data_IF_780637677058
#
_entry.id   IF_780637677058
#
_cell.length_a   1.000
_cell.length_b   1.000
_cell.length_c   1.000
_cell.angle_alpha   90.00
_cell.angle_beta   90.00
_cell.angle_gamma   90.00
#
_symmetry.space_group_name_H-M   'P 1'
#
loop_
_entity.id
_entity.type
_entity.pdbx_description
1 polymer ?
#
# COMPACT_ATOMS: atom_id res chain seq x y z
N UNK A 1 -61.02 -29.48 -26.45
CA UNK A 1 -59.54 -28.44 -26.31
C UNK A 1 -60.40 -27.28 -26.18
N UNK A 2 -59.12 -26.56 -25.24
CA UNK A 2 -60.01 -25.29 -25.14
C UNK A 2 -58.87 -24.07 -25.60
N UNK A 3 -59.45 -23.21 -26.48
CA UNK A 3 -58.77 -22.54 -27.81
C UNK A 3 -58.66 -21.50 -26.52
N UNK A 4 -57.96 -21.54 -25.63
CA UNK A 4 -56.62 -20.28 -24.61
C UNK A 4 -56.44 -18.81 -26.13
N UNK A 5 -57.73 -18.09 -25.30
CA UNK A 5 -57.73 -16.64 -25.82
C UNK A 5 -56.54 -16.11 -25.37
N UNK A 6 -55.53 -15.70 -26.04
CA UNK A 6 -54.28 -14.70 -25.30
C UNK A 6 -54.45 -13.13 -25.54
N UNK A 7 -54.66 -12.51 -24.46
CA UNK A 7 -55.01 -11.31 -24.20
C UNK A 7 -54.71 -10.66 -25.45
N UNK A 8 -55.36 -10.06 -26.12
CA UNK A 8 -54.71 -8.96 -26.90
C UNK A 8 -53.66 -7.63 -26.47
N UNK A 9 -53.61 -7.51 -25.43
CA UNK A 9 -52.25 -7.15 -24.41
C UNK A 9 -51.07 -7.71 -24.50
N UNK A 10 -51.38 -9.02 -24.76
CA UNK A 10 -50.00 -9.92 -24.29
C UNK A 10 -49.77 -10.11 -25.68
N UNK A 11 -50.32 -9.83 -26.66
CA UNK A 11 -49.65 -10.65 -27.80
C UNK A 11 -49.44 -9.12 -28.73
N UNK A 12 -49.50 -8.21 -28.28
CA UNK A 12 -49.11 -6.26 -28.39
C UNK A 12 -47.82 -6.70 -27.63
N UNK A 13 -47.68 -6.92 -26.41
CA UNK A 13 -46.36 -6.50 -25.46
C UNK A 13 -45.69 -7.54 -26.23
N UNK A 14 -46.01 -8.33 -26.68
CA UNK A 14 -44.49 -9.15 -26.71
C UNK A 14 -44.39 -8.96 -28.99
N UNK A 15 -45.64 -8.35 -29.18
CA UNK A 15 -44.64 -7.82 -30.83
C UNK A 15 -43.81 -6.50 -30.40
N UNK A 16 -44.26 -5.19 -29.54
CA UNK A 16 -43.43 -4.55 -29.01
C UNK A 16 -41.95 -4.70 -28.24
N UNK A 17 -42.17 -6.08 -27.72
CA UNK A 17 -40.86 -6.36 -26.98
C UNK A 17 -40.03 -6.73 -28.22
N UNK A 18 -40.30 -7.46 -29.11
CA UNK A 18 -39.45 -8.07 -30.11
C UNK A 18 -39.02 -6.84 -30.87
N UNK A 19 -39.36 -5.76 -31.10
CA UNK A 19 -38.37 -4.82 -32.09
C UNK A 19 -37.93 -3.25 -30.56
N UNK A 20 -38.44 -3.31 -29.56
CA UNK A 20 -37.39 -2.96 -28.64
C UNK A 20 -35.67 -2.93 -28.79
N UNK A 21 -35.10 -2.95 -29.97
CA UNK A 21 -33.51 -2.69 -29.58
C UNK A 21 -33.11 -2.10 -28.63
N UNK A 22 -32.93 -2.35 -27.20
CA UNK A 22 -32.50 -2.14 -26.23
C UNK A 22 -31.20 -1.16 -27.03
N UNK A 23 -31.32 0.04 -27.13
CA UNK A 23 -30.08 1.36 -27.56
C UNK A 23 -29.37 1.37 -26.25
N UNK A 24 -28.24 0.42 -26.41
CA UNK A 24 -27.12 0.55 -25.33
C UNK A 24 -26.43 2.31 -25.76
N UNK A 25 -27.09 2.89 -24.67
CA UNK A 25 -26.62 4.57 -24.50
C UNK A 25 -24.80 3.74 -23.71
N UNK A 26 -23.99 4.08 -24.63
CA UNK A 26 -22.92 4.16 -24.39
C UNK A 26 -22.30 5.55 -23.07
N UNK A 27 -22.52 4.20 -21.61
CA UNK A 27 -22.56 5.49 -20.12
C UNK A 27 -20.48 5.66 -20.81
N UNK A 28 -20.18 7.03 -20.95
CA UNK A 28 -18.93 7.49 -20.58
C UNK A 28 -18.23 6.62 -19.58
N UNK A 29 -17.28 6.01 -19.59
CA UNK A 29 -16.48 5.71 -18.26
C UNK A 29 -15.77 6.80 -17.25
N UNK A 30 -16.78 6.84 -15.97
CA UNK A 30 -17.19 7.74 -15.20
C UNK A 30 -15.09 7.49 -14.56
N UNK A 31 -14.16 8.71 -15.12
CA UNK A 31 -12.79 8.19 -14.97
C UNK A 31 -12.83 8.97 -13.46
N UNK A 32 -12.97 8.21 -12.48
CA UNK A 32 -12.60 8.54 -11.51
C UNK A 32 -10.87 8.49 -10.70
N UNK A 33 -10.39 10.22 -10.90
CA UNK A 33 -9.43 10.62 -10.57
C UNK A 33 -9.07 10.13 -9.31
N UNK A 34 -8.35 9.15 -8.40
CA UNK A 34 -7.71 8.94 -7.79
C UNK A 34 -7.25 10.11 -7.70
N UNK A 35 -7.06 11.20 -6.44
CA UNK A 35 -6.35 12.40 -6.01
C UNK A 35 -5.18 11.37 -5.75
N UNK A 36 -3.97 12.02 -6.47
CA UNK A 36 -2.58 12.14 -6.29
C UNK A 36 -2.11 12.85 -4.96
N UNK A 37 -2.88 12.32 -4.02
CA UNK A 37 -2.69 13.00 -2.37
C UNK A 37 -1.22 13.00 -2.58
N UNK A 38 -0.62 14.49 -2.85
CA UNK A 38 0.49 15.03 -2.15
C UNK A 38 1.02 13.92 -1.16
N UNK A 39 2.01 12.94 -1.72
CA UNK A 39 3.12 13.08 -1.38
C UNK A 39 4.11 13.70 -1.28
N UNK A 40 3.48 15.07 -0.61
CA UNK A 40 4.33 16.32 -0.18
C UNK A 40 5.69 15.32 0.75
N UNK A 41 6.18 16.16 0.28
CA UNK A 41 7.86 15.79 0.69
C UNK A 41 7.72 16.05 2.30
N UNK A 42 7.26 15.74 3.44
CA UNK A 42 7.20 16.18 4.80
C UNK A 42 8.39 16.14 5.34
N UNK A 43 9.04 17.51 5.47
CA UNK A 43 10.45 17.46 6.18
C UNK A 43 10.51 17.27 8.10
N UNK A 44 9.96 16.15 8.19
CA UNK A 44 10.05 15.54 9.61
C UNK A 44 10.67 14.82 9.58
N UNK A 45 12.11 14.35 8.56
CA UNK A 45 13.31 13.71 8.84
C UNK A 45 13.92 14.68 9.05
N UNK A 46 14.28 15.49 9.63
CA UNK A 46 15.01 16.71 10.60
C UNK A 46 15.08 16.66 11.48
N UNK A 47 13.91 16.31 12.11
CA UNK A 47 13.69 16.73 13.82
C UNK A 47 14.01 15.34 14.32
N UNK A 48 13.53 14.11 13.89
CA UNK A 48 13.68 13.06 14.29
C UNK A 48 14.90 12.29 13.99
N UNK A 49 15.73 12.49 13.09
CA UNK A 49 16.95 13.03 13.06
C UNK A 49 17.48 13.60 14.30
N UNK A 50 17.43 14.72 14.29
CA UNK A 50 18.13 15.51 15.49
C UNK A 50 17.99 14.86 16.96
N UNK A 51 16.44 14.10 17.09
CA UNK A 51 16.71 13.64 18.37
C UNK A 51 16.82 12.36 18.48
N UNK A 52 17.26 11.23 18.07
CA UNK A 52 18.19 10.19 17.45
C UNK A 52 19.43 10.41 17.49
N UNK A 53 20.17 11.26 17.46
CA UNK A 53 21.26 11.14 17.13
C UNK A 53 21.20 12.11 18.37
N UNK A 54 20.47 13.18 19.03
CA UNK A 54 21.04 13.39 20.34
C UNK A 54 20.82 12.13 21.72
N UNK A 55 19.47 11.32 21.40
CA UNK A 55 19.51 10.35 22.43
C UNK A 55 20.90 9.05 22.16
N UNK A 56 21.60 9.07 21.01
CA UNK A 56 22.41 8.24 20.90
C UNK A 56 23.73 8.81 21.35
N UNK A 57 23.53 9.98 21.33
CA UNK A 57 25.11 10.84 21.90
C UNK A 57 25.42 10.81 23.02
N UNK A 58 24.31 10.54 23.99
CA UNK A 58 24.20 10.24 25.11
C UNK A 58 24.93 8.96 25.71
N UNK A 59 25.13 7.60 24.69
CA UNK A 59 25.95 6.46 25.17
C UNK A 59 27.24 6.61 25.06
N UNK A 60 27.93 7.46 24.78
CA UNK A 60 29.33 7.82 24.61
C UNK A 60 29.60 7.17 23.26
N UNK A 61 28.82 6.75 22.32
CA UNK A 61 29.28 6.01 21.14
C UNK A 61 29.98 6.35 20.13
N UNK A 62 31.12 6.13 19.54
CA UNK A 62 32.11 6.79 18.66
C UNK A 62 31.00 7.27 17.70
N UNK A 63 31.32 8.64 17.10
CA UNK A 63 30.22 9.87 15.89
C UNK A 63 30.16 9.11 15.25
N UNK A 64 30.91 8.73 14.44
CA UNK A 64 30.75 7.40 13.03
C UNK A 64 30.07 6.06 12.78
N UNK A 65 29.67 5.69 14.18
CA UNK A 65 28.65 4.92 14.71
C UNK A 65 27.62 5.26 14.46
N UNK A 66 27.45 6.43 15.42
CA UNK A 66 26.16 7.21 15.74
C UNK A 66 25.40 7.72 14.38
N UNK A 67 26.37 7.97 13.20
CA UNK A 67 25.94 8.37 11.81
C UNK A 67 25.37 7.12 11.17
N UNK A 68 26.03 5.91 10.78
CA UNK A 68 25.64 5.11 10.84
C UNK A 68 24.28 4.30 11.03
N UNK A 69 24.25 4.19 12.77
CA UNK A 69 22.99 3.44 13.10
C UNK A 69 21.95 4.58 12.67
N UNK A 70 22.15 5.87 12.40
CA UNK A 70 20.92 6.46 12.27
C UNK A 70 20.54 6.60 10.16
N UNK A 71 21.61 6.73 9.60
CA UNK A 71 21.36 6.27 8.25
C UNK A 71 20.73 4.75 8.01
N UNK A 72 20.96 4.06 8.71
CA UNK A 72 20.42 2.76 8.58
C UNK A 72 19.49 2.29 9.18
N UNK A 73 18.55 3.16 10.38
CA UNK A 73 17.05 3.53 10.95
C UNK A 73 16.38 3.92 9.58
N UNK A 74 16.60 5.26 9.01
CA UNK A 74 16.18 5.55 8.51
C UNK A 74 16.21 4.65 7.16
N UNK A 75 16.96 4.03 6.56
CA UNK A 75 16.81 3.10 4.95
C UNK A 75 15.78 2.64 5.98
N UNK A 76 15.54 2.09 6.81
CA UNK A 76 14.75 0.84 7.47
C UNK A 76 13.31 1.74 7.26
N UNK A 77 13.25 2.60 7.89
CA UNK A 77 12.11 3.90 7.89
C UNK A 77 11.47 4.10 6.77
N UNK A 78 12.02 4.74 5.45
CA UNK A 78 11.66 4.42 4.20
C UNK A 78 11.28 3.39 3.38
N UNK A 79 11.89 1.98 3.82
CA UNK A 79 11.22 0.68 3.20
C UNK A 79 9.98 0.45 4.29
N UNK A 80 9.93 0.80 5.43
CA UNK A 80 8.69 0.15 5.95
C UNK A 80 7.45 0.93 5.51
N UNK A 81 7.89 2.42 4.79
CA UNK A 81 6.66 3.10 4.07
C UNK A 81 5.95 2.94 3.50
N UNK A 82 7.09 2.37 2.13
CA UNK A 82 6.66 1.62 0.60
C UNK A 82 6.20 0.19 1.11
N UNK A 83 6.12 -0.26 2.24
CA UNK A 83 5.35 -1.83 2.67
C UNK A 83 3.49 -0.97 2.63
N UNK A 84 3.78 0.05 3.59
CA UNK A 84 2.84 0.24 4.17
C UNK A 84 1.96 1.23 3.04
N UNK A 85 2.35 1.71 1.94
CA UNK A 85 1.73 2.02 0.65
C UNK A 85 1.38 1.34 0.11
N UNK A 86 2.09 0.11 -0.10
CA UNK A 86 1.42 -0.88 -0.65
C UNK A 86 0.42 -1.71 -0.23
N UNK A 87 0.26 -2.04 1.50
CA UNK A 87 -1.05 -2.05 1.87
C UNK A 87 -2.30 -1.38 1.90
N UNK A 88 -1.87 -0.04 2.05
CA UNK A 88 -2.75 0.89 1.73
C UNK A 88 -3.43 1.04 0.29
N UNK A 89 -2.91 0.96 -0.61
CA UNK A 89 -3.45 0.77 -2.21
C UNK A 89 -4.32 -0.93 -2.05
N UNK A 90 -4.11 -1.74 -1.61
CA UNK A 90 -4.93 -2.94 -1.73
C UNK A 90 -5.98 -3.14 -0.76
N UNK A 91 -5.89 -2.51 0.19
CA UNK A 91 -7.18 -2.38 0.66
C UNK A 91 -8.32 -0.86 0.12
N UNK A 92 -7.72 -0.07 -0.27
CA UNK A 92 -8.31 0.49 -1.25
C UNK A 92 -8.71 0.18 -2.35
N UNK A 93 -8.14 -0.79 -2.92
CA UNK A 93 -8.48 -1.69 -4.19
C UNK A 93 -9.96 -2.46 -3.52
N UNK A 94 -9.87 -2.50 -2.76
CA UNK A 94 -10.55 -3.87 -1.90
C UNK A 94 -12.06 -3.37 -1.80
N UNK A 95 -11.73 -2.44 -1.42
CA UNK A 95 -12.72 -1.31 -0.71
C UNK A 95 -13.78 -0.50 -1.95
N UNK A 96 -12.89 -0.35 -3.19
CA UNK A 96 -13.64 0.34 -4.58
C UNK A 96 -14.37 -0.86 -4.96
N UNK A 97 -14.08 -2.21 -5.16
CA UNK A 97 -14.46 -3.26 -5.56
C UNK A 97 -15.61 -3.93 -4.60
N UNK A 98 -16.04 -3.84 -3.50
CA UNK A 98 -16.90 -3.64 -2.64
C UNK A 98 -18.02 -2.56 -2.77
N UNK A 99 -17.56 -1.05 -3.35
CA UNK A 99 -18.25 -0.53 -3.46
C UNK A 99 -18.72 -0.16 -5.07
N UNK A 100 -18.59 -1.41 -5.86
CA UNK A 100 -18.87 -1.63 -7.02
C UNK A 100 -18.02 -0.21 -8.36
N UNK A 101 -17.02 0.48 -7.51
CA UNK A 101 -16.70 1.67 -8.23
C UNK A 101 -15.44 1.23 -9.22
N UNK A 102 -15.32 0.09 -8.98
CA UNK A 102 -13.73 -1.03 -10.13
C UNK A 102 -14.73 -1.67 -10.66
N UNK A 103 -14.18 -2.29 -11.68
CA UNK A 103 -14.35 -3.95 -12.31
C UNK A 103 -13.89 -4.95 -11.95
N UNK A 104 -14.37 -5.75 -12.12
CA UNK A 104 -13.61 -7.04 -11.27
C UNK A 104 -12.06 -7.23 -11.78
N UNK A 105 -11.91 -7.22 -13.19
CA UNK A 105 -10.38 -6.57 -14.07
C UNK A 105 -9.71 -6.14 -13.69
N UNK A 106 -9.97 -4.78 -13.33
CA UNK A 106 -9.27 -3.48 -13.28
C UNK A 106 -8.74 -3.94 -11.67
N UNK A 107 -9.37 -4.44 -10.93
CA UNK A 107 -9.38 -5.37 -9.12
C UNK A 107 -8.20 -5.86 -9.12
N UNK A 108 -8.61 -7.04 -10.13
CA UNK A 108 -6.84 -8.15 -10.34
C UNK A 108 -6.08 -7.73 -10.98
N UNK A 109 -6.04 -6.71 -11.60
CA UNK A 109 -4.72 -6.14 -12.38
C UNK A 109 -3.73 -5.64 -11.04
N UNK A 110 -4.54 -4.31 -10.46
CA UNK A 110 -3.93 -3.97 -8.98
C UNK A 110 -3.54 -4.43 -7.96
N UNK A 111 -4.72 -5.59 -7.81
CA UNK A 111 -4.43 -6.75 -6.58
C UNK A 111 -2.70 -7.49 -6.89
N UNK A 112 -3.07 -7.80 -7.82
CA UNK A 112 -1.78 -8.76 -8.44
C UNK A 112 -0.33 -8.00 -8.43
N UNK A 113 -0.38 -6.69 -9.26
CA UNK A 113 0.37 -5.42 -8.94
C UNK A 113 1.05 -4.73 -7.32
N UNK A 114 0.05 -4.51 -6.79
CA UNK A 114 0.48 -4.30 -5.18
C UNK A 114 0.74 -5.27 -4.39
N UNK A 115 0.61 -6.51 -4.85
CA UNK A 115 1.10 -7.86 -3.75
C UNK A 115 2.51 -8.41 -4.06
N UNK A 116 2.62 -8.74 -5.36
CA UNK A 116 3.76 -8.39 -6.09
C UNK A 116 4.76 -7.59 -5.52
N UNK A 117 4.24 -6.23 -5.51
CA UNK A 117 5.28 -5.08 -5.13
C UNK A 117 5.47 -5.37 -3.44
N UNK A 118 4.51 -5.28 -2.58
CA UNK A 118 4.38 -5.94 -1.34
C UNK A 118 5.32 -6.81 -1.01
N UNK A 119 5.51 -8.27 -1.83
CA UNK A 119 6.35 -8.83 -1.16
C UNK A 119 8.00 -8.48 -1.16
N UNK A 120 8.10 -7.98 -2.44
CA UNK A 120 9.33 -7.05 -2.94
C UNK A 120 9.55 -6.14 -1.85
N UNK A 121 9.04 -5.33 -1.37
CA UNK A 121 9.07 -4.53 -0.50
C UNK A 121 9.51 -5.02 0.97
N UNK A 122 8.95 -6.36 0.86
CA UNK A 122 8.45 -6.54 2.54
C UNK A 122 10.26 -7.58 2.49
N UNK A 123 10.48 -7.91 1.81
CA UNK A 123 12.03 -8.73 1.82
C UNK A 123 13.19 -7.68 1.96
N UNK A 124 13.13 -6.97 0.92
CA UNK A 124 13.65 -5.41 0.77
C UNK A 124 14.25 -5.08 2.57
N UNK A 125 12.79 -4.68 3.46
CA UNK A 125 12.99 -4.36 4.56
C UNK A 125 13.15 -5.62 5.74
N UNK A 126 12.59 -6.73 5.40
CA UNK A 126 13.65 -7.69 6.58
C UNK A 126 15.37 -7.46 5.94
N UNK A 127 15.73 -7.56 5.07
CA UNK A 127 17.19 -7.43 4.79
C UNK A 127 18.13 -5.90 5.59
N UNK A 128 16.90 -4.80 5.56
CA UNK A 128 17.19 -3.50 6.37
C UNK A 128 17.42 -4.16 7.22
N UNK A 129 16.49 -4.37 8.32
CA UNK A 129 16.03 -4.66 9.87
C UNK A 129 17.23 -5.84 9.79
N UNK A 130 17.68 -6.74 9.28
CA UNK A 130 18.89 -7.91 10.02
C UNK A 130 19.74 -6.67 9.76
N UNK A 131 20.07 -5.89 8.48
CA UNK A 131 21.14 -5.17 8.27
C UNK A 131 21.41 -4.31 9.88
N UNK A 132 20.42 -3.52 10.43
CA UNK A 132 20.37 -2.67 11.65
C UNK A 132 20.68 -3.24 12.60
N UNK A 133 20.33 -4.29 13.16
CA UNK A 133 20.41 -5.34 13.71
C UNK A 133 21.67 -6.08 14.57
N UNK A 134 21.94 -6.68 12.81
CA UNK A 134 23.83 -6.58 12.83
C UNK A 134 24.51 -5.39 13.10
N UNK A 135 24.50 -4.59 13.25
CA UNK A 135 25.06 -3.18 13.80
C UNK A 135 24.62 -3.06 15.14
N UNK A 136 23.58 -3.14 15.26
CA UNK A 136 23.28 -2.75 16.73
C UNK A 136 24.31 -3.86 17.54
N UNK A 137 23.79 -4.92 17.49
CA UNK A 137 24.73 -6.56 17.86
C UNK A 137 26.21 -5.89 17.98
N UNK A 138 26.83 -5.53 16.88
CA UNK A 138 28.06 -5.09 16.99
C UNK A 138 28.62 -4.20 17.63
N UNK A 139 27.55 -3.05 18.60
CA UNK A 139 27.45 -1.87 19.01
C UNK A 139 28.08 -2.73 20.36
N UNK A 140 26.62 -3.11 20.61
CA UNK A 140 26.78 -4.07 21.83
C UNK A 140 27.77 -4.86 22.52
N UNK A 141 28.44 -5.91 21.51
CA UNK A 141 29.51 -6.31 21.58
C UNK A 141 30.86 -5.03 22.08
N UNK A 142 30.99 -4.21 21.36
CA UNK A 142 32.19 -3.18 21.92
C UNK A 142 31.60 -2.01 23.05
N UNK A 143 30.52 -1.96 23.11
CA UNK A 143 29.86 -1.69 24.90
C UNK A 143 30.09 -2.33 25.84
N UNK A 144 30.08 -3.78 25.61
CA UNK A 144 29.93 -4.91 26.54
C UNK A 144 31.45 -5.27 26.92
N UNK A 145 32.67 -4.98 26.12
CA UNK A 145 34.31 -5.13 26.39
C UNK A 145 34.13 -3.68 26.88
N UNK A 146 34.48 -2.50 26.98
CA UNK A 146 33.85 -1.30 27.88
C UNK A 146 33.71 -1.41 29.68
N UNK A 147 33.04 -2.41 29.83
CA UNK A 147 32.65 -2.80 31.38
C UNK A 147 34.36 -3.34 32.23
N UNK A 148 34.55 -2.63 32.91
CA UNK A 148 35.86 -3.32 33.88
C UNK A 148 35.60 -3.65 34.69
N UNK A 149 36.33 -4.54 34.93
CA UNK A 149 36.12 -5.72 36.34
C UNK A 149 36.16 -4.97 37.99
N UNK A 150 34.65 -5.11 38.38
CA UNK A 150 34.64 -4.58 39.64
C UNK A 150 33.85 -5.88 40.16
#
# INVERSE_FOLDING_TARGET
>A
MSTGTLSAAFAIGFLVGRKAKAEKEPVRPKIVYLPLTQLEQQPQHSELYQKLYQELAKYNLPPDLVSKIVEKSEEVYRKLREVEESEEMILKATKAINESRLSPTTYYALINRYLNRYIEKKSELEEAQEGLRALLRSVGTLAGVQRPPG
#
